data_IF_452135253122
#
_entry.id   IF_452135253122
#
_cell.length_a   1.000
_cell.length_b   1.000
_cell.length_c   1.000
_cell.angle_alpha   90.00
_cell.angle_beta   90.00
_cell.angle_gamma   90.00
#
_symmetry.space_group_name_H-M   'P 1'
#
loop_
_entity.id
_entity.type
_entity.pdbx_description
1 polymer ?
#
# COMPACT_ATOMS: atom_id res chain seq x y z
N UNK A 1 6.80 -17.16 -19.17
CA UNK A 1 8.05 -17.22 -17.57
C UNK A 1 6.76 -16.22 -16.90
N UNK A 2 6.75 -17.06 -15.68
CA UNK A 2 6.00 -16.31 -14.26
C UNK A 2 6.70 -15.13 -14.22
N UNK A 3 6.28 -14.13 -13.42
CA UNK A 3 7.45 -12.63 -13.03
C UNK A 3 7.31 -13.82 -11.77
N UNK A 4 8.92 -13.05 -11.23
CA UNK A 4 9.09 -13.28 -9.84
C UNK A 4 8.67 -12.48 -9.06
N UNK A 5 8.15 -13.25 -7.96
CA UNK A 5 7.64 -12.30 -6.75
C UNK A 5 8.75 -11.02 -5.81
N UNK A 6 10.14 -11.30 -6.32
CA UNK A 6 10.97 -10.76 -5.60
C UNK A 6 11.14 -9.83 -6.81
N UNK A 7 10.68 -9.53 -8.09
CA UNK A 7 10.90 -8.57 -8.79
C UNK A 7 9.20 -7.38 -8.49
N UNK A 8 8.45 -8.50 -8.89
CA UNK A 8 7.11 -7.79 -8.37
C UNK A 8 6.86 -6.83 -6.99
N UNK A 9 7.69 -7.26 -6.12
CA UNK A 9 8.13 -6.55 -4.71
C UNK A 9 8.61 -5.14 -4.87
N UNK A 10 10.15 -5.59 -5.52
CA UNK A 10 10.77 -4.30 -5.93
C UNK A 10 9.95 -3.24 -6.70
N UNK A 11 9.08 -3.83 -7.74
CA UNK A 11 8.62 -2.50 -8.31
C UNK A 11 7.78 -1.93 -7.94
N UNK A 12 7.29 -2.16 -6.70
CA UNK A 12 5.96 -1.93 -5.60
C UNK A 12 7.00 -0.80 -4.81
N UNK A 13 8.09 -1.32 -4.29
CA UNK A 13 9.24 -0.57 -3.38
C UNK A 13 10.08 0.48 -3.82
N UNK A 14 10.03 0.53 -4.89
CA UNK A 14 11.28 1.38 -5.80
C UNK A 14 11.13 2.51 -5.18
N UNK A 15 10.19 3.14 -5.19
CA UNK A 15 9.71 4.79 -6.01
C UNK A 15 9.75 5.39 -4.10
N UNK A 16 9.35 4.96 -2.94
CA UNK A 16 9.21 5.30 -1.76
C UNK A 16 10.74 5.00 -1.24
N UNK A 17 11.31 3.85 -1.53
CA UNK A 17 12.95 4.18 -1.27
C UNK A 17 14.09 4.99 -2.30
N UNK A 18 13.42 5.45 -3.54
CA UNK A 18 14.15 6.50 -4.17
C UNK A 18 13.90 7.93 -3.39
N UNK A 19 12.65 8.23 -2.98
CA UNK A 19 12.25 9.45 -2.09
C UNK A 19 12.55 9.44 -0.80
N UNK A 20 13.84 8.20 -0.16
CA UNK A 20 14.22 8.05 0.93
C UNK A 20 13.00 7.98 2.56
N UNK A 21 11.58 7.54 1.81
CA UNK A 21 10.71 7.04 2.38
C UNK A 21 10.84 5.70 3.50
N UNK A 22 11.39 4.45 2.61
CA UNK A 22 11.39 3.52 2.91
C UNK A 22 12.44 2.53 2.69
N UNK A 23 12.86 1.37 3.05
CA UNK A 23 14.39 0.62 3.42
C UNK A 23 14.89 1.15 3.03
N UNK A 24 16.26 0.43 2.75
CA UNK A 24 17.60 0.96 2.91
C UNK A 24 17.59 2.49 1.56
N UNK A 25 19.01 2.63 1.82
CA UNK A 25 19.71 3.86 0.57
C UNK A 25 20.37 2.95 -0.44
N UNK A 26 19.59 2.17 -1.26
CA UNK A 26 20.02 1.30 -2.36
C UNK A 26 19.06 1.23 -3.49
N UNK A 27 18.63 2.63 -3.93
CA UNK A 27 17.71 2.57 -4.90
C UNK A 27 18.29 2.38 -6.46
N UNK A 28 20.09 2.35 -6.55
CA UNK A 28 20.35 2.33 -7.89
C UNK A 28 20.50 0.78 -7.87
N UNK A 29 20.36 -0.04 -7.15
CA UNK A 29 20.61 -1.70 -7.20
C UNK A 29 19.10 -2.24 -7.84
N UNK A 30 18.21 -1.57 -6.89
CA UNK A 30 16.86 -1.79 -6.84
C UNK A 30 16.26 -1.41 -8.61
N UNK A 31 17.13 -0.46 -8.75
CA UNK A 31 16.50 0.14 -10.26
C UNK A 31 17.38 -0.61 -11.65
N UNK A 32 18.34 -1.19 -10.74
CA UNK A 32 19.18 -1.86 -12.17
C UNK A 32 18.68 -3.45 -12.50
N UNK A 33 17.94 -4.30 -11.01
CA UNK A 33 17.58 -5.22 -10.96
C UNK A 33 16.21 -5.44 -12.04
N UNK A 34 15.69 -4.11 -12.00
CA UNK A 34 14.17 -3.55 -12.59
C UNK A 34 14.26 -4.08 -14.05
N UNK A 35 15.12 -2.73 -14.58
CA UNK A 35 15.72 -2.21 -15.78
C UNK A 35 16.18 -4.12 -16.45
N UNK A 36 17.12 -4.76 -16.13
CA UNK A 36 17.41 -6.07 -16.64
C UNK A 36 16.67 -7.05 -16.06
N UNK A 37 15.24 -7.26 -15.29
CA UNK A 37 14.78 -8.15 -15.13
C UNK A 37 15.24 -9.18 -14.13
N UNK A 38 16.06 -8.89 -13.64
CA UNK A 38 17.42 -10.17 -13.09
C UNK A 38 17.13 -10.06 -11.40
N UNK A 39 16.96 -10.96 -10.90
CA UNK A 39 17.16 -11.47 -9.49
C UNK A 39 18.55 -11.92 -9.07
N UNK A 40 18.94 -11.32 -7.79
CA UNK A 40 20.12 -11.55 -7.09
C UNK A 40 20.03 -11.95 -5.34
N UNK A 41 21.21 -12.21 -5.04
CA UNK A 41 20.90 -12.07 -3.79
C UNK A 41 21.05 -10.84 -2.94
N UNK A 42 21.82 -10.20 -3.21
CA UNK A 42 22.07 -9.02 -3.02
C UNK A 42 20.53 -7.94 -2.71
N UNK A 43 19.46 -8.11 -4.21
CA UNK A 43 18.42 -7.83 -4.10
C UNK A 43 17.45 -8.62 -3.04
N UNK A 44 17.54 -9.32 -2.85
CA UNK A 44 16.89 -10.26 -1.77
C UNK A 44 17.19 -9.24 -0.79
N UNK A 45 18.54 -9.56 -0.33
CA UNK A 45 19.00 -8.67 1.26
C UNK A 45 18.51 -7.53 1.05
N UNK A 46 18.64 -6.40 -0.18
CA UNK A 46 18.25 -5.51 -0.16
C UNK A 46 16.48 -5.32 0.13
N UNK A 47 15.84 -6.10 -0.03
CA UNK A 47 14.47 -5.76 0.29
C UNK A 47 13.98 -6.60 1.28
N UNK A 48 14.68 -7.16 2.26
CA UNK A 48 14.74 -7.73 3.36
C UNK A 48 15.05 -6.45 4.73
N UNK A 49 15.59 -5.74 4.15
CA UNK A 49 15.68 -4.65 4.83
C UNK A 49 15.04 -3.35 4.77
N UNK A 50 13.42 -3.80 4.36
CA UNK A 50 12.11 -2.53 3.92
C UNK A 50 11.51 -3.20 5.64
N UNK A 51 11.86 -2.64 6.68
CA UNK A 51 11.18 -2.74 8.11
C UNK A 51 9.76 -2.25 7.82
N UNK A 52 9.03 -1.94 6.78
CA UNK A 52 7.65 -1.43 7.08
C UNK A 52 7.04 -2.40 5.65
N UNK A 53 7.68 -3.50 4.87
CA UNK A 53 7.17 -4.37 4.38
C UNK A 53 7.11 -5.90 4.38
N UNK A 54 8.95 -5.64 4.75
CA UNK A 54 9.04 -7.17 4.87
C UNK A 54 8.41 -7.68 5.97
N UNK A 55 8.33 -7.79 6.98
CA UNK A 55 7.66 -8.07 8.48
C UNK A 55 6.62 -8.39 8.13
N UNK A 56 5.44 -8.15 7.02
CA UNK A 56 4.27 -8.17 6.19
C UNK A 56 4.16 -8.97 5.52
N UNK A 57 5.31 -9.06 4.65
CA UNK A 57 5.50 -10.41 3.90
C UNK A 57 5.81 -11.35 4.93
N UNK A 58 6.73 -11.87 5.73
CA UNK A 58 6.85 -13.02 6.99
C UNK A 58 5.59 -13.28 7.07
N UNK A 59 4.71 -12.35 7.69
CA UNK A 59 3.67 -12.94 8.54
C UNK A 59 2.43 -13.30 7.26
N UNK A 60 2.43 -13.15 5.80
CA UNK A 60 1.43 -13.55 4.71
C UNK A 60 2.31 -15.24 4.57
N UNK A 61 3.81 -14.99 4.45
CA UNK A 61 4.07 -16.47 3.95
C UNK A 61 4.10 -17.41 5.23
N UNK A 62 4.23 -17.31 6.77
CA UNK A 62 3.79 -18.03 7.51
C UNK A 62 2.74 -18.27 7.79
N UNK A 63 1.60 -17.59 7.72
CA UNK A 63 -0.22 -18.11 8.17
C UNK A 63 -0.24 -18.74 6.90
N UNK A 64 0.41 -18.75 5.62
CA UNK A 64 -0.50 -19.31 4.88
C UNK A 64 0.63 -20.89 4.09
N UNK A 65 1.65 -20.83 4.88
CA UNK A 65 2.57 -22.23 4.38
C UNK A 65 3.48 -21.61 3.16
N UNK A 66 3.67 -20.82 2.69
CA UNK A 66 4.21 -19.96 1.48
C UNK A 66 5.70 -19.88 1.89
N UNK A 67 6.43 -19.70 0.88
CA UNK A 67 8.28 -18.74 0.97
C UNK A 67 7.63 -17.31 0.45
N UNK A 68 8.63 -16.42 1.02
CA UNK A 68 7.99 -14.61 2.02
C UNK A 68 8.20 -14.03 -0.16
N UNK A 69 8.76 -14.90 -0.91
CA UNK A 69 8.91 -14.28 -2.20
C UNK A 69 8.37 -15.36 -3.50
N UNK A 70 6.90 -15.82 -2.76
CA UNK A 70 6.40 -16.53 -3.51
C UNK A 70 5.33 -15.86 -4.41
N UNK A 71 5.23 -15.66 -5.20
CA UNK A 71 4.74 -14.35 -6.12
C UNK A 71 3.34 -13.97 -5.77
N UNK A 72 2.62 -14.97 -5.12
CA UNK A 72 1.52 -14.74 -4.44
C UNK A 72 1.18 -13.66 -3.08
N UNK A 73 2.52 -13.62 -2.66
CA UNK A 73 2.36 -13.41 -0.74
C UNK A 73 3.09 -12.06 -1.49
N UNK A 74 4.42 -11.25 -1.95
CA UNK A 74 4.28 -9.79 -2.59
C UNK A 74 2.93 -9.37 -3.15
N UNK A 75 2.21 -9.55 -4.06
CA UNK A 75 0.54 -9.68 -4.65
C UNK A 75 -0.27 -9.48 -3.26
N UNK A 76 -0.48 -10.72 -2.57
CA UNK A 76 -1.68 -9.97 -1.26
C UNK A 76 -0.94 -8.91 -0.78
N UNK A 77 0.29 -8.79 -0.19
CA UNK A 77 0.74 -7.52 0.48
C UNK A 77 0.31 -5.95 -0.70
N UNK A 78 0.37 -5.92 -1.66
CA UNK A 78 0.63 -5.15 -2.42
C UNK A 78 -0.47 -4.54 -3.16
N UNK A 79 -1.52 -5.59 -3.52
CA UNK A 79 -2.46 -5.14 -4.41
C UNK A 79 -3.64 -6.20 -3.92
N UNK A 80 -3.56 -6.90 -3.13
CA UNK A 80 -4.57 -8.07 -2.34
C UNK A 80 -4.86 -9.74 -2.90
N UNK A 81 -5.50 -10.48 -2.29
CA UNK A 81 -5.33 -11.81 -2.65
C UNK A 81 -5.98 -12.55 -1.80
N UNK A 82 -6.34 -13.66 -2.24
CA UNK A 82 -7.25 -14.61 -0.95
C UNK A 82 -6.24 -15.36 0.16
N UNK A 83 -4.87 -15.15 0.16
CA UNK A 83 -4.08 -15.36 0.75
C UNK A 83 -4.55 -13.99 2.10
N UNK A 84 -4.31 -13.17 1.97
CA UNK A 84 -5.09 -12.11 3.45
C UNK A 84 -6.45 -12.71 3.96
N UNK A 85 -7.30 -13.27 3.23
CA UNK A 85 -8.40 -14.18 3.77
C UNK A 85 -7.94 -15.45 4.88
N UNK A 86 -6.28 -15.88 4.81
CA UNK A 86 -6.60 -16.84 5.43
C UNK A 86 -5.56 -16.38 6.82
N UNK A 87 -4.59 -15.42 6.71
CA UNK A 87 -4.07 -14.76 8.13
C UNK A 87 -5.12 -14.42 9.04
N UNK A 88 -4.88 -15.27 10.23
CA UNK A 88 -5.63 -14.94 11.27
C UNK A 88 -5.72 -13.79 11.90
N UNK A 89 -6.83 -12.89 12.35
CA UNK A 89 -6.46 -11.66 12.63
C UNK A 89 -5.53 -11.41 14.16
N UNK A 90 -6.02 -12.54 14.63
CA UNK A 90 -5.11 -12.55 15.82
C UNK A 90 -3.32 -12.38 15.81
N UNK A 91 -3.63 -13.40 14.75
CA UNK A 91 -1.77 -13.29 14.21
C UNK A 91 -1.23 -11.55 13.74
N UNK A 92 -2.21 -10.99 12.82
CA UNK A 92 -1.86 -9.46 12.50
C UNK A 92 -1.76 -8.65 13.52
N UNK A 93 -2.81 -8.78 14.23
CA UNK A 93 -3.31 -8.36 15.96
C UNK A 93 -1.52 -8.12 17.06
N UNK A 94 -1.28 -9.34 16.75
CA UNK A 94 0.15 -9.43 17.84
C UNK A 94 1.07 -8.77 16.93
N UNK A 95 1.18 -9.24 15.80
CA UNK A 95 2.28 -8.27 14.72
C UNK A 95 2.52 -7.39 14.91
N UNK A 96 1.27 -6.03 14.62
CA UNK A 96 1.35 -4.72 14.83
C UNK A 96 1.18 -4.12 16.17
N UNK A 97 1.01 -4.65 16.88
CA UNK A 97 1.85 -4.86 17.98
C UNK A 97 3.15 -4.62 18.28
N UNK A 98 4.03 -5.04 18.00
CA UNK A 98 5.32 -5.30 17.84
C UNK A 98 5.80 -4.40 16.73
N UNK A 99 4.99 -4.00 15.54
CA UNK A 99 5.74 -3.51 14.90
C UNK A 99 5.51 -2.10 14.88
N UNK A 100 4.62 -1.73 15.04
CA UNK A 100 3.51 -0.41 15.64
C UNK A 100 4.77 0.50 16.61
N UNK A 101 6.26 0.39 16.54
CA UNK A 101 7.04 0.66 17.86
C UNK A 101 7.11 2.73 17.39
N UNK A 102 6.75 3.01 18.81
CA UNK A 102 6.31 4.76 19.02
C UNK A 102 5.00 5.21 18.99
N UNK A 103 4.07 3.66 19.01
CA UNK A 103 2.70 4.50 19.53
C UNK A 103 2.28 3.94 20.74
N UNK A 104 1.33 4.76 20.76
CA UNK A 104 0.95 3.93 22.53
C UNK A 104 -0.13 2.57 22.04
N UNK A 105 0.86 1.55 22.75
CA UNK A 105 -0.11 -0.06 22.87
C UNK A 105 -1.44 0.07 22.96
N UNK A 106 -2.21 0.84 23.99
CA UNK A 106 -3.45 1.22 24.21
C UNK A 106 -4.15 1.40 23.57
N UNK A 107 -3.72 2.25 22.57
CA UNK A 107 -4.62 3.11 21.72
C UNK A 107 -4.54 2.29 20.21
N UNK A 108 -3.53 1.45 20.01
CA UNK A 108 -3.55 0.61 18.72
C UNK A 108 -4.59 -0.71 19.35
N UNK A 109 -4.66 -1.10 20.33
CA UNK A 109 -5.15 -1.98 21.35
C UNK A 109 -6.59 -1.80 21.15
N UNK A 110 -7.25 -0.99 21.42
CA UNK A 110 -8.76 0.09 21.35
C UNK A 110 -9.11 0.01 19.96
N UNK A 111 -8.14 0.24 19.37
CA UNK A 111 -8.66 0.94 17.44
C UNK A 111 -8.84 -0.53 16.98
N UNK A 112 -7.89 -2.05 17.03
CA UNK A 112 -7.88 -3.48 16.61
C UNK A 112 -9.02 -3.99 17.60
N UNK A 113 -9.59 -3.45 18.65
CA UNK A 113 -10.77 -4.28 19.01
C UNK A 113 -11.87 -4.24 18.34
N UNK A 114 -12.38 -2.64 17.96
CA UNK A 114 -12.97 -2.15 17.23
C UNK A 114 -13.08 -2.81 15.72
N UNK A 115 -12.22 -3.37 15.69
CA UNK A 115 -12.37 -4.24 14.10
C UNK A 115 -12.54 -6.05 14.09
N UNK A 116 -13.29 -6.22 15.10
CA UNK A 116 -13.25 -7.07 15.48
C UNK A 116 -12.23 -8.74 14.93
N UNK A 117 -11.10 -8.31 14.88
CA UNK A 117 -10.14 -9.13 14.36
C UNK A 117 -10.00 -9.09 12.98
N UNK A 118 -10.52 -8.81 11.90
CA UNK A 118 -10.79 -8.82 11.15
C UNK A 118 -9.79 -7.56 9.99
N UNK A 119 -8.25 -7.38 10.73
CA UNK A 119 -7.36 -6.86 9.74
C UNK A 119 -6.90 -7.21 8.61
N UNK A 120 -6.76 -7.19 7.49
CA UNK A 120 -5.83 -7.58 6.22
C UNK A 120 -3.90 -7.10 6.53
N UNK A 121 -3.51 -7.93 6.44
CA UNK A 121 -1.88 -7.32 6.42
C UNK A 121 -2.03 -6.49 5.29
N UNK A 122 -2.63 -5.73 4.43
CA UNK A 122 -2.29 -5.07 3.47
C UNK A 122 -1.69 -4.01 3.32
N UNK A 123 -0.94 -3.76 2.48
CA UNK A 123 0.01 -2.52 2.67
C UNK A 123 -0.89 -1.31 2.51
N UNK A 124 -2.27 -1.00 1.70
CA UNK A 124 -3.08 0.38 1.70
C UNK A 124 -3.74 0.36 3.28
N UNK A 125 -4.22 -0.84 3.81
CA UNK A 125 -4.81 -0.75 5.22
C UNK A 125 -3.53 -0.25 6.48
N UNK A 126 -3.00 -0.91 6.30
CA UNK A 126 -1.18 -0.76 6.99
C UNK A 126 -1.16 1.32 6.84
N UNK A 127 -1.10 1.25 5.65
CA UNK A 127 -1.12 3.14 5.75
C UNK A 127 -2.42 3.93 5.81
N UNK A 128 -3.63 3.58 5.60
CA UNK A 128 -4.74 4.00 5.98
C UNK A 128 -5.16 4.57 7.84
N UNK A 129 -4.39 3.27 8.14
CA UNK A 129 -4.82 3.27 9.46
C UNK A 129 -3.64 3.98 10.21
N UNK A 130 -2.95 4.53 9.55
CA UNK A 130 -1.77 5.16 10.35
C UNK A 130 -2.62 6.38 10.31
N UNK A 131 -3.23 7.02 9.42
CA UNK A 131 -3.99 7.93 9.29
C UNK A 131 -4.51 8.19 10.30
N UNK A 132 -5.32 7.21 10.85
CA UNK A 132 -6.54 7.02 11.42
C UNK A 132 -6.07 7.51 12.85
N UNK A 133 -4.88 6.37 13.33
CA UNK A 133 -4.47 6.65 14.56
C UNK A 133 -3.52 8.00 14.72
N UNK A 134 -3.39 8.66 14.02
CA UNK A 134 -2.38 9.76 13.82
C UNK A 134 -3.22 10.85 14.16
N UNK A 135 -4.03 10.95 12.81
CA UNK A 135 -5.10 12.27 12.78
C UNK A 135 -6.68 12.28 14.10
N UNK A 136 -7.07 11.37 14.38
CA UNK A 136 -8.07 10.98 15.49
C UNK A 136 -7.40 11.31 16.88
N UNK A 137 -6.02 11.24 17.36
CA UNK A 137 -5.62 11.44 18.61
C UNK A 137 -5.77 13.13 18.94
N UNK A 138 -5.16 13.55 18.28
CA UNK A 138 -5.29 15.15 17.64
C UNK A 138 -6.99 15.68 17.64
N UNK A 139 -7.77 15.22 16.99
CA UNK A 139 -8.86 15.13 16.19
C UNK A 139 -9.34 16.96 16.47
N UNK A 140 -9.80 17.15 17.42
CA UNK A 140 -10.24 18.47 17.18
C UNK A 140 -9.24 19.94 16.83
N UNK A 141 -8.08 19.55 17.21
CA UNK A 141 -6.86 20.71 16.95
C UNK A 141 -6.08 20.54 15.58
N UNK A 142 -6.21 19.66 14.81
CA UNK A 142 -6.50 19.58 13.42
C UNK A 142 -6.78 20.70 12.75
N UNK A 143 -6.25 21.68 11.43
CA UNK A 143 -7.00 22.33 10.82
C UNK A 143 -7.87 21.53 9.38
N UNK A 144 -8.33 21.98 9.05
CA UNK A 144 -9.25 21.54 7.51
C UNK A 144 -7.65 21.32 6.60
N UNK A 145 -6.59 22.07 6.62
CA UNK A 145 -5.46 21.89 5.61
C UNK A 145 -4.63 20.94 6.49
N UNK A 146 -4.35 20.70 7.06
CA UNK A 146 -3.61 20.03 8.05
C UNK A 146 -4.34 18.36 7.63
N UNK A 147 -5.37 18.09 7.84
CA UNK A 147 -6.37 17.25 7.39
C UNK A 147 -6.48 16.70 5.62
N UNK A 148 -6.39 17.71 5.15
CA UNK A 148 -6.32 17.44 3.70
C UNK A 148 -4.53 16.59 3.26
N UNK A 149 -3.65 17.48 3.71
CA UNK A 149 -2.21 17.00 3.78
C UNK A 149 -1.75 16.02 3.86
N UNK A 150 -2.37 15.43 5.28
CA UNK A 150 -2.47 13.60 5.55
C UNK A 150 -3.15 13.03 4.63
N UNK A 151 -4.23 13.12 4.24
CA UNK A 151 -4.92 11.90 3.42
C UNK A 151 -4.26 12.54 1.95
N UNK A 152 -3.94 13.36 1.49
CA UNK A 152 -2.52 13.55 -0.06
C UNK A 152 -1.31 12.41 0.23
N UNK A 153 -1.21 12.69 1.71
CA UNK A 153 -0.02 11.50 1.79
C UNK A 153 -0.37 10.04 1.58
N UNK A 154 -1.75 9.98 2.44
CA UNK A 154 -1.94 8.57 2.46
C UNK A 154 -2.00 8.27 0.73
N UNK A 155 -2.91 8.98 0.29
CA UNK A 155 -3.32 8.84 -1.51
C UNK A 155 -2.51 8.36 -2.50
N UNK A 156 -0.61 9.37 -1.87
CA UNK A 156 0.73 8.74 -2.39
C UNK A 156 1.24 7.49 -2.14
N UNK A 157 0.83 7.36 -0.99
CA UNK A 157 1.42 6.05 -0.26
C UNK A 157 0.69 4.63 -0.05
N UNK A 158 -0.52 4.59 -0.28
CA UNK A 158 -1.10 3.29 -0.59
C UNK A 158 -1.13 3.07 -2.16
N UNK A 159 -1.25 1.60 -2.27
CA UNK A 159 -1.13 1.42 -3.51
C UNK A 159 -2.49 1.92 -4.51
N UNK A 160 -2.67 2.89 -5.92
CA UNK A 160 -3.40 3.40 -6.06
C UNK A 160 -3.46 2.46 -7.33
N UNK A 161 -3.97 2.89 -8.03
CA UNK A 161 -4.71 2.35 -9.78
C UNK A 161 -5.53 3.45 -10.87
N UNK A 162 -5.16 3.11 -11.84
CA UNK A 162 -6.05 4.17 -12.64
C UNK A 162 -5.79 3.02 -14.00
N UNK A 163 -6.67 3.63 -15.05
CA UNK A 163 -6.68 3.50 -16.54
C UNK A 163 -6.02 4.48 -17.50
N UNK A 164 -5.05 4.12 -18.03
CA UNK A 164 -4.07 4.71 -18.80
C UNK A 164 -4.43 5.09 -20.12
N UNK A 165 -5.15 6.81 -20.44
CA UNK A 165 -5.67 7.51 -20.97
C UNK A 165 -5.03 8.14 -21.99
N UNK A 166 -3.26 8.66 -22.07
CA UNK A 166 -2.11 8.26 -22.66
C UNK A 166 -0.90 8.15 -22.50
N UNK A 167 0.23 8.13 -23.41
CA UNK A 167 1.50 7.54 -23.01
C UNK A 167 2.42 8.29 -23.89
N UNK A 168 3.21 9.00 -22.93
CA UNK A 168 4.29 10.08 -22.94
C UNK A 168 5.78 9.50 -22.89
N UNK A 169 6.77 10.03 -22.99
CA UNK A 169 8.01 9.17 -23.13
C UNK A 169 8.46 8.44 -21.46
N UNK A 170 7.44 9.58 -20.59
CA UNK A 170 8.19 8.79 -19.06
C UNK A 170 7.21 9.45 -18.14
N UNK A 171 5.75 9.42 -18.82
CA UNK A 171 4.98 9.97 -18.17
C UNK A 171 3.57 9.41 -18.55
N UNK A 172 2.58 9.00 -17.79
CA UNK A 172 1.40 8.53 -18.35
C UNK A 172 0.58 9.24 -18.20
N UNK A 173 -0.73 9.90 -18.91
CA UNK A 173 -2.03 10.34 -18.40
C UNK A 173 -2.81 9.15 -17.68
N UNK A 174 -3.21 9.35 -16.35
CA UNK A 174 -3.94 8.09 -15.75
C UNK A 174 -4.90 8.42 -15.41
N UNK A 175 -6.47 8.26 -15.38
CA UNK A 175 -7.50 8.17 -14.63
C UNK A 175 -7.71 7.60 -13.57
N UNK A 176 -8.13 8.31 -12.43
CA UNK A 176 -7.75 7.78 -11.13
C UNK A 176 -8.82 8.19 -10.10
N UNK A 177 -9.03 7.59 -8.98
CA UNK A 177 -9.70 8.26 -7.83
C UNK A 177 -8.89 8.20 -6.81
N UNK A 178 -8.51 9.18 -6.30
CA UNK A 178 -7.79 9.65 -5.36
C UNK A 178 -8.61 9.74 -3.84
N UNK A 179 -7.70 9.05 -3.21
CA UNK A 179 -8.86 9.51 -1.84
C UNK A 179 -8.93 10.90 -1.07
N UNK A 180 -9.64 11.22 -0.71
CA UNK A 180 -9.76 12.23 0.32
C UNK A 180 -10.88 12.16 1.63
N UNK A 181 -10.40 13.48 2.45
CA UNK A 181 -11.26 13.17 4.17
C UNK A 181 -12.12 14.25 3.89
N UNK A 182 -12.99 13.57 4.03
CA UNK A 182 -14.71 14.62 3.27
C UNK A 182 -15.91 13.94 4.38
N UNK A 183 -16.58 14.85 5.13
CA UNK A 183 -17.12 14.88 5.91
C UNK A 183 -16.85 13.28 6.96
N UNK A 184 -15.82 13.75 8.03
CA UNK A 184 -15.62 13.09 9.01
C UNK A 184 -14.94 11.45 8.13
N UNK A 185 -14.84 10.89 7.49
CA UNK A 185 -14.10 9.97 6.58
C UNK A 185 -13.16 10.15 5.26
N UNK A 186 -12.47 8.65 5.51
CA UNK A 186 -11.47 8.42 3.99
C UNK A 186 -13.00 8.48 2.94
N UNK A 187 -12.75 8.46 1.94
CA UNK A 187 -13.41 7.95 0.73
C UNK A 187 -13.07 8.30 -0.45
N UNK A 188 -12.75 7.52 -1.57
CA UNK A 188 -12.43 7.38 -3.09
C UNK A 188 -13.35 8.82 -3.82
N UNK A 189 -12.66 10.03 -3.73
CA UNK A 189 -13.03 10.91 -4.85
C UNK A 189 -13.54 10.71 -5.99
N UNK A 190 -14.10 11.53 -7.13
CA UNK A 190 -14.61 11.20 -8.10
C UNK A 190 -13.36 10.98 -9.48
N UNK A 191 -13.54 10.38 -10.37
CA UNK A 191 -12.38 10.16 -11.01
C UNK A 191 -11.76 11.58 -11.63
N UNK A 192 -10.54 11.86 -11.52
CA UNK A 192 -9.38 12.50 -11.97
C UNK A 192 -8.51 11.94 -13.00
N UNK A 193 -8.12 13.01 -14.47
CA UNK A 193 -6.69 12.39 -14.70
C UNK A 193 -5.60 12.90 -14.34
N UNK A 194 -4.71 12.56 -13.97
CA UNK A 194 -3.52 12.25 -13.19
C UNK A 194 -2.06 12.63 -13.96
N UNK A 195 -1.10 13.47 -14.03
CA UNK A 195 0.59 12.63 -15.04
C UNK A 195 0.84 11.78 -13.65
N UNK A 196 1.26 10.55 -14.27
CA UNK A 196 2.30 9.54 -13.54
C UNK A 196 3.15 9.18 -13.85
N UNK A 197 4.41 9.31 -13.48
CA UNK A 197 5.40 9.00 -14.05
C UNK A 197 5.94 7.47 -13.86
N UNK A 198 6.71 6.78 -15.20
CA UNK A 198 7.02 5.58 -15.18
C UNK A 198 8.20 5.26 -15.83
N UNK A 199 8.70 4.22 -15.50
CA UNK A 199 10.21 4.07 -16.51
C UNK A 199 9.82 3.30 -17.61
N UNK A 200 10.12 3.66 -19.10
CA UNK A 200 9.94 2.39 -19.75
C UNK A 200 10.68 1.25 -20.41
N UNK A 201 11.77 1.73 -19.93
CA UNK A 201 12.79 0.47 -19.58
C UNK A 201 12.74 -0.60 -18.57
N UNK A 202 11.82 -1.12 -17.81
CA UNK A 202 11.05 -1.85 -17.00
C UNK A 202 9.94 -2.13 -17.77
N UNK A 203 9.98 -3.59 -17.84
CA UNK A 203 8.45 -4.83 -18.00
C UNK A 203 7.67 -4.24 -16.42
N UNK A 204 6.27 -4.09 -17.50
CA UNK A 204 5.84 -4.83 -18.86
C UNK A 204 5.52 -3.28 -19.45
N UNK A 205 6.46 -2.05 -18.98
CA UNK A 205 5.63 -0.60 -19.45
C UNK A 205 6.44 -0.41 -20.64
N UNK A 206 7.33 -1.25 -21.19
CA UNK A 206 8.05 -1.36 -22.58
C UNK A 206 7.08 -1.15 -23.54
N UNK A 207 5.89 -1.73 -23.07
CA UNK A 207 4.58 -2.27 -24.03
C UNK A 207 2.98 -1.86 -23.15
N UNK A 208 3.33 -0.87 -22.97
CA UNK A 208 2.07 -0.07 -22.23
C UNK A 208 1.59 0.74 -23.27
N UNK A 209 -0.02 0.84 -23.53
CA UNK A 209 -0.83 1.85 -23.99
C UNK A 209 -2.04 2.12 -23.41
N UNK A 210 -2.52 2.94 -24.26
CA UNK A 210 -4.38 3.23 -24.06
C UNK A 210 -4.60 2.37 -23.52
N UNK A 211 -5.69 2.57 -22.43
CA UNK A 211 -6.16 1.30 -21.72
C UNK A 211 -5.97 0.65 -20.96
N UNK A 212 -4.77 0.22 -20.74
CA UNK A 212 -4.14 -0.16 -19.89
C UNK A 212 -4.55 -0.01 -18.48
N UNK A 213 -4.52 -0.93 -17.64
CA UNK A 213 -4.39 -0.55 -15.47
C UNK A 213 -3.11 -0.60 -15.14
N UNK A 214 -3.25 0.49 -14.62
CA UNK A 214 -1.74 0.32 -13.59
C UNK A 214 -1.62 0.31 -12.28
N UNK A 215 -1.31 -0.18 -11.43
CA UNK A 215 -0.60 -0.12 -10.24
C UNK A 215 -0.04 1.63 -9.66
N UNK A 216 -0.30 2.43 -9.11
CA UNK A 216 0.55 3.86 -8.52
C UNK A 216 1.39 3.43 -7.07
N UNK A 217 2.27 3.74 -6.72
CA UNK A 217 3.07 4.09 -5.53
C UNK A 217 3.49 5.47 -5.54
N UNK A 218 3.11 6.04 -4.94
CA UNK A 218 4.11 7.78 -4.73
C UNK A 218 4.11 8.23 -6.24
N UNK A 219 3.22 8.46 -6.92
CA UNK A 219 2.97 8.76 -8.50
C UNK A 219 3.62 8.36 -9.34
N UNK A 220 4.00 7.31 -8.98
CA UNK A 220 4.78 6.44 -10.11
C UNK A 220 4.24 4.78 -10.60
N UNK A 221 4.21 4.98 -11.68
CA UNK A 221 3.18 3.27 -11.85
C UNK A 221 5.06 1.90 -11.89
N UNK A 222 4.05 1.15 -10.81
CA UNK A 222 4.86 0.03 -10.46
C UNK A 222 4.65 -1.16 -11.28
N UNK A 223 3.58 -1.29 -11.63
CA UNK A 223 3.15 -2.47 -12.55
C UNK A 223 1.32 -2.24 -13.81
N UNK A 224 1.96 -3.10 -14.74
CA UNK A 224 0.32 -3.09 -15.34
C UNK A 224 -0.66 -4.30 -14.78
N UNK A 225 -1.77 -3.83 -14.21
CA UNK A 225 -2.41 -4.91 -13.74
C UNK A 225 -3.32 -5.68 -14.98
N UNK A 226 -3.28 -7.02 -14.47
CA UNK A 226 -4.55 -7.72 -14.97
C UNK A 226 -6.03 -7.74 -14.52
N UNK A 227 -7.03 -7.96 -15.31
CA UNK A 227 -8.10 -7.52 -14.54
C UNK A 227 -8.18 -8.19 -13.29
N UNK A 228 -7.77 -9.01 -12.58
CA UNK A 228 -8.26 -9.54 -11.68
C UNK A 228 -7.58 -9.34 -10.59
N UNK A 229 -6.34 -8.45 -10.65
CA UNK A 229 -5.23 -7.52 -9.78
C UNK A 229 -6.10 -6.44 -9.74
N UNK A 230 -6.51 -5.70 -10.76
CA UNK A 230 -7.41 -4.60 -10.78
C UNK A 230 -8.91 -4.56 -9.90
N UNK A 231 -9.29 -5.77 -10.05
CA UNK A 231 -10.84 -6.25 -9.43
C UNK A 231 -10.18 -6.36 -7.68
N UNK A 232 -9.45 -6.79 -7.55
CA UNK A 232 -8.82 -7.44 -5.85
C UNK A 232 -8.03 -6.18 -5.47
N UNK A 233 -7.42 -5.03 -5.91
CA UNK A 233 -7.43 -3.92 -5.74
C UNK A 233 -8.18 -3.17 -5.23
N UNK A 234 -9.41 -3.02 -6.20
CA UNK A 234 -10.52 -2.47 -5.88
C UNK A 234 -11.16 -3.34 -4.67
N UNK A 235 -11.11 -4.33 -4.61
CA UNK A 235 -11.91 -5.00 -3.33
C UNK A 235 -11.52 -4.43 -2.12
N UNK A 236 -9.92 -5.01 -1.83
CA UNK A 236 -9.05 -4.79 -1.06
C UNK A 236 -9.22 -2.93 -0.32
N UNK A 237 -8.95 -2.20 -1.35
CA UNK A 237 -8.76 -0.79 -0.95
C UNK A 237 -10.62 -0.46 -0.30
N UNK A 238 -11.65 -1.08 -0.64
CA UNK A 238 -13.24 -0.98 0.01
C UNK A 238 -13.04 -1.18 1.29
N UNK A 239 -12.41 -2.51 1.66
CA UNK A 239 -12.71 -3.20 3.03
C UNK A 239 -11.44 -2.63 3.78
N UNK A 240 -10.36 -2.38 3.25
CA UNK A 240 -9.17 -1.36 4.17
C UNK A 240 -10.38 0.07 3.97
N UNK A 241 -10.85 1.13 3.22
CA UNK A 241 -11.82 2.52 4.37
C UNK A 241 -12.79 2.34 4.85
N UNK A 242 -13.55 0.65 4.85
CA UNK A 242 -14.41 0.71 5.72
C UNK A 242 -13.80 0.27 6.94
N UNK A 243 -12.66 -0.66 7.22
CA UNK A 243 -12.01 -0.67 8.39
C UNK A 243 -11.76 0.82 9.06
N UNK A 244 -10.89 1.57 8.28
CA UNK A 244 -10.40 2.86 8.85
C UNK A 244 -11.19 3.60 9.33
N UNK A 245 -12.37 3.84 8.55
CA UNK A 245 -13.56 4.26 8.67
C UNK A 245 -14.39 4.03 10.21
N UNK A 246 -14.24 2.88 10.41
CA UNK A 246 -14.77 2.47 11.98
C UNK A 246 -13.55 2.66 13.15
N UNK A 247 -12.37 2.77 12.46
CA UNK A 247 -11.48 3.77 13.48
C UNK A 247 -11.64 4.80 13.95
N UNK A 248 -11.55 5.61 12.72
CA UNK A 248 -12.54 7.02 12.69
C UNK A 248 -13.20 7.61 13.56
N UNK A 249 -14.56 6.53 13.33
CA UNK A 249 -15.73 6.66 14.26
C UNK A 249 -15.47 6.38 15.56
N UNK A 250 -15.23 5.47 15.75
CA UNK A 250 -14.92 5.16 17.41
C UNK A 250 -14.03 6.45 18.00
N UNK A 251 -12.98 6.77 17.64
CA UNK A 251 -11.97 7.86 18.51
C UNK A 251 -13.21 8.85 18.22
N UNK A 252 -13.69 9.27 17.75
CA UNK A 252 -14.97 10.42 18.00
C UNK A 252 -15.68 10.29 19.31
N UNK A 253 -16.21 9.22 19.63
CA UNK A 253 -16.80 8.69 21.20
C UNK A 253 -15.74 9.14 22.34
N UNK A 254 -15.97 10.17 23.13
CA UNK A 254 -15.22 10.71 24.31
C UNK A 254 -16.13 10.02 25.30
N UNK A 255 -15.56 9.25 26.60
CA UNK A 255 -16.10 8.64 27.60
C UNK A 255 -17.24 9.89 28.46
N UNK A 256 -18.06 9.99 27.95
CA UNK A 256 -18.95 10.88 29.09
C UNK A 256 -18.49 10.49 30.22
N UNK A 257 -18.26 11.77 30.79
CA UNK A 257 -17.80 12.14 32.71
C UNK A 257 -19.14 11.32 33.40
#
# INVERSE_FOLDING_TARGET
MKESGILFHAKHAYMPNLLGYCGPDENERINESLREGKTDDGLVHTLQEFEAAYPFLELIARSTGRKVFDYSVPEAYWIGNGLLDRVPGSEFYSFSHHELKGRDPRKVKEAFKSLDGVAPPHHSFYVMSTYATTVVPDGPNLSNESRRKVAQLVDNCRISWGEVRGVGKRELQVRIRPIEFRNGRLALAPPTVRRVQYNPEVKPFSSVRSGDVVSIHWNFACDVLTNRQSKNLAKYTAIDLGLVNRLLAGGTRRPEK
#
